data_IF_661737052583
#
_entry.id   IF_661737052583
#
_cell.length_a   1.000
_cell.length_b   1.000
_cell.length_c   1.000
_cell.angle_alpha   90.00
_cell.angle_beta   90.00
_cell.angle_gamma   90.00
#
_symmetry.space_group_name_H-M   'P 1'
#
loop_
_entity.id
_entity.type
_entity.pdbx_description
1 polymer ?
#
# COMPACT_ATOMS: atom_id res chain seq x y z
N UNK A 1 26.21 13.13 10.49
CA UNK A 1 25.24 13.41 11.11
C UNK A 1 23.66 13.69 10.80
N UNK A 2 23.10 13.00 11.92
CA UNK A 2 21.58 12.87 12.37
C UNK A 2 20.76 12.29 11.26
N UNK A 3 20.45 11.28 10.66
CA UNK A 3 18.88 10.91 9.53
C UNK A 3 18.61 9.58 10.15
N UNK A 4 18.83 8.98 11.47
CA UNK A 4 18.30 7.99 11.75
C UNK A 4 17.16 7.67 12.89
N UNK A 5 16.68 8.80 13.18
CA UNK A 5 15.86 8.56 14.30
C UNK A 5 14.15 8.68 13.79
N UNK A 6 13.79 8.04 12.57
CA UNK A 6 12.49 8.68 12.33
C UNK A 6 11.63 6.87 12.50
N UNK A 7 12.25 6.06 12.67
CA UNK A 7 11.65 4.86 12.63
C UNK A 7 11.75 3.73 14.18
N UNK A 8 11.67 4.78 14.94
CA UNK A 8 11.19 4.09 16.40
C UNK A 8 10.00 5.24 16.90
N UNK A 9 8.91 5.03 15.96
CA UNK A 9 7.64 5.59 16.79
C UNK A 9 6.67 4.29 17.54
N UNK A 10 7.09 4.11 18.60
CA UNK A 10 6.50 3.48 19.85
C UNK A 10 4.96 3.98 19.57
N UNK A 11 4.32 2.83 19.02
CA UNK A 11 2.98 2.00 18.72
C UNK A 11 2.41 1.82 19.70
N UNK A 12 1.76 2.72 20.53
CA UNK A 12 1.23 2.81 21.74
C UNK A 12 0.31 1.14 21.85
N UNK A 13 0.62 -0.16 22.54
CA UNK A 13 0.05 -1.19 23.22
C UNK A 13 -1.30 -0.66 23.61
N UNK A 14 -2.34 -0.57 23.10
CA UNK A 14 -3.67 -0.81 24.00
C UNK A 14 -3.88 -2.16 24.24
N UNK A 15 -3.94 -2.38 25.45
CA UNK A 15 -3.63 -3.81 25.89
C UNK A 15 -5.74 -4.44 25.70
N UNK A 16 -5.82 -5.20 24.98
CA UNK A 16 -6.89 -5.44 24.21
C UNK A 16 -6.87 -6.59 25.19
N UNK A 17 -8.58 -6.63 26.10
CA UNK A 17 -8.57 -7.31 26.99
C UNK A 17 -9.35 -8.92 26.22
N UNK A 18 -9.22 -9.85 26.32
CA UNK A 18 -9.72 -10.76 25.79
C UNK A 18 -11.10 -11.24 26.22
N UNK A 19 -12.35 -11.43 25.33
CA UNK A 19 -13.70 -11.40 25.46
C UNK A 19 -13.24 -12.36 25.37
N UNK A 20 -13.74 -12.92 26.98
CA UNK A 20 -14.70 -13.92 27.23
C UNK A 20 -16.13 -14.14 26.80
N UNK A 21 -16.78 -14.61 26.39
CA UNK A 21 -18.41 -14.97 26.30
C UNK A 21 -18.24 -15.05 27.66
N UNK A 22 -19.64 -14.45 28.28
CA UNK A 22 -20.71 -14.92 29.63
C UNK A 22 -22.12 -13.98 29.03
N UNK A 23 -22.58 -14.78 28.91
CA UNK A 23 -24.02 -14.18 29.07
C UNK A 23 -24.44 -13.55 30.79
N UNK A 24 -25.07 -12.28 30.80
CA UNK A 24 -25.55 -12.29 31.97
C UNK A 24 -24.73 -11.37 33.22
N UNK A 25 -25.02 -10.25 33.53
CA UNK A 25 -25.69 -9.42 34.21
C UNK A 25 -25.00 -7.78 33.45
N UNK A 26 -26.52 -7.22 33.94
CA UNK A 26 -26.34 -5.93 34.05
C UNK A 26 -26.19 -5.36 35.47
N UNK A 27 -24.69 -4.86 35.85
CA UNK A 27 -24.53 -4.57 36.87
C UNK A 27 -23.91 -3.13 37.18
N UNK A 28 -24.61 -2.51 37.46
CA UNK A 28 -24.41 -0.97 38.37
C UNK A 28 -23.01 -0.01 37.76
N UNK A 29 -23.66 0.70 37.02
CA UNK A 29 -23.01 2.28 36.37
C UNK A 29 -23.26 2.80 38.03
N UNK A 30 -22.23 3.63 38.64
CA UNK A 30 -22.03 4.14 39.28
C UNK A 30 -23.20 5.55 39.97
N UNK A 31 -23.75 5.86 41.13
CA UNK A 31 -24.80 6.93 41.12
C UNK A 31 -24.45 8.06 40.67
N UNK A 32 -24.19 8.53 39.72
CA UNK A 32 -23.42 10.25 39.36
C UNK A 32 -23.70 10.72 38.37
N UNK A 33 -23.50 9.81 37.09
CA UNK A 33 -23.42 10.24 36.02
C UNK A 33 -24.87 10.73 35.20
N UNK A 34 -24.93 12.21 35.15
CA UNK A 34 -26.36 12.67 34.73
C UNK A 34 -26.89 12.10 33.39
N UNK A 35 -27.97 12.08 33.10
CA UNK A 35 -28.01 11.61 31.83
C UNK A 35 -27.64 12.70 30.70
N UNK A 36 -27.08 11.96 29.65
CA UNK A 36 -26.42 12.35 28.44
C UNK A 36 -27.64 13.06 27.73
N UNK A 37 -27.74 14.59 27.63
CA UNK A 37 -28.68 15.09 26.93
C UNK A 37 -28.17 15.20 25.63
N UNK A 38 -28.88 14.53 24.19
CA UNK A 38 -28.28 14.33 22.87
C UNK A 38 -28.47 16.01 22.33
N UNK A 39 -28.58 17.02 22.80
CA UNK A 39 -28.40 18.36 22.34
C UNK A 39 -26.88 18.25 21.73
N UNK A 40 -26.86 19.33 20.53
CA UNK A 40 -25.50 19.15 20.29
C UNK A 40 -23.88 20.40 21.28
N UNK A 41 -24.52 20.39 22.50
CA UNK A 41 -23.68 20.70 23.39
C UNK A 41 -22.79 19.82 24.09
N UNK A 42 -23.69 18.59 24.42
CA UNK A 42 -23.25 17.22 24.67
C UNK A 42 -21.72 16.57 24.28
N UNK A 43 -22.00 16.75 23.30
CA UNK A 43 -21.60 15.91 21.97
C UNK A 43 -19.68 16.97 21.91
N UNK A 44 -19.74 18.22 22.44
CA UNK A 44 -18.71 18.90 22.44
C UNK A 44 -17.69 18.95 23.64
N UNK A 45 -18.86 18.59 24.67
CA UNK A 45 -18.22 18.17 26.01
C UNK A 45 -17.42 16.77 26.14
N UNK A 46 -18.10 15.63 25.15
CA UNK A 46 -17.45 14.49 25.26
C UNK A 46 -16.34 14.47 24.32
N UNK A 47 -16.52 15.06 23.27
CA UNK A 47 -14.73 15.77 22.13
C UNK A 47 -13.98 16.03 23.77
N UNK A 48 -14.11 16.93 24.41
CA UNK A 48 -13.34 17.62 24.90
C UNK A 48 -12.56 16.53 26.18
N UNK A 49 -13.74 16.00 26.78
CA UNK A 49 -12.81 15.28 27.59
C UNK A 49 -12.40 13.68 26.92
N UNK A 50 -12.66 13.28 25.62
CA UNK A 50 -11.45 12.52 25.45
C UNK A 50 -10.35 12.73 24.60
N UNK A 51 -10.28 14.00 24.23
CA UNK A 51 -9.34 15.13 23.78
C UNK A 51 -8.32 14.72 24.55
N UNK A 52 -8.67 15.10 26.37
CA UNK A 52 -7.72 15.02 27.56
C UNK A 52 -7.34 14.04 27.82
N UNK A 53 -8.11 12.99 27.93
CA UNK A 53 -7.57 11.88 27.63
C UNK A 53 -6.42 10.79 26.82
N UNK A 54 -6.11 11.66 25.56
CA UNK A 54 -5.14 11.00 24.72
C UNK A 54 -5.92 10.58 23.75
N UNK A 55 -7.14 10.60 23.51
CA UNK A 55 -7.99 9.65 21.89
C UNK A 55 -8.20 10.84 21.28
N UNK A 56 -7.42 11.15 20.28
CA UNK A 56 -7.90 11.86 18.92
C UNK A 56 -8.92 11.40 18.19
N UNK A 57 -9.98 12.25 18.31
CA UNK A 57 -10.95 12.30 18.07
C UNK A 57 -11.10 13.48 16.79
N UNK A 58 -11.69 13.03 15.33
CA UNK A 58 -11.78 14.07 14.16
C UNK A 58 -12.96 14.18 14.13
N UNK A 59 -13.67 15.72 13.45
CA UNK A 59 -15.10 15.71 12.78
C UNK A 59 -14.53 16.11 11.58
N UNK A 60 -15.62 15.26 10.45
CA UNK A 60 -15.31 15.52 8.72
C UNK A 60 -15.54 17.07 8.53
N UNK A 61 -16.23 17.54 9.38
CA UNK A 61 -16.29 19.04 8.94
C UNK A 61 -14.92 20.00 9.26
N UNK A 62 -14.05 19.50 10.23
CA UNK A 62 -12.31 20.05 10.79
C UNK A 62 -12.06 19.52 9.64
N UNK A 63 -12.29 18.72 9.16
CA UNK A 63 -11.49 18.02 7.55
C UNK A 63 -11.26 19.12 5.84
N UNK A 64 -9.84 19.48 6.11
CA UNK A 64 -9.78 20.30 4.81
C UNK A 64 -9.56 19.26 3.51
N UNK A 65 -10.78 18.63 2.71
CA UNK A 65 -10.65 17.82 1.12
C UNK A 65 -9.53 18.38 0.70
N UNK A 66 -8.71 16.66 0.58
CA UNK A 66 -7.35 16.99 -0.26
C UNK A 66 -7.75 16.24 -1.53
N UNK A 67 -7.24 16.84 -2.92
CA UNK A 67 -7.13 16.16 -3.91
C UNK A 67 -5.61 15.35 -4.09
N UNK A 68 -5.91 13.76 -3.84
CA UNK A 68 -4.55 13.17 -4.39
C UNK A 68 -4.60 13.24 -5.61
N UNK A 69 -3.30 13.00 -6.14
CA UNK A 69 -3.06 12.91 -7.57
C UNK A 69 -3.59 11.61 -8.07
N UNK A 70 -4.22 11.57 -9.22
CA UNK A 70 -4.30 10.68 -9.61
C UNK A 70 -3.35 10.72 -11.12
N UNK A 71 -2.52 10.11 -11.25
CA UNK A 71 -1.79 9.15 -12.32
C UNK A 71 -2.26 8.74 -13.50
N UNK A 72 -3.11 8.05 -13.74
CA UNK A 72 -4.04 7.27 -14.48
C UNK A 72 -5.25 7.30 -13.87
N UNK A 73 -5.91 8.41 -14.62
CA UNK A 73 -7.83 8.47 -14.45
C UNK A 73 -8.74 7.15 -13.78
N UNK A 74 -9.03 7.41 -12.53
CA UNK A 74 -9.64 6.56 -11.87
C UNK A 74 -9.44 5.40 -11.21
N UNK A 75 -7.74 5.15 -11.71
CA UNK A 75 -6.94 4.09 -11.39
C UNK A 75 -6.17 3.77 -10.53
N UNK A 76 -5.17 4.89 -10.69
CA UNK A 76 -3.81 4.80 -10.19
C UNK A 76 -3.35 6.70 -9.29
N UNK A 77 -3.63 6.26 -8.07
CA UNK A 77 -3.65 7.08 -7.03
C UNK A 77 -2.25 7.39 -6.07
N UNK A 78 -1.42 8.41 -6.49
CA UNK A 78 -0.19 8.21 -5.52
C UNK A 78 -0.60 8.53 -4.11
N UNK A 79 0.51 7.56 -3.13
CA UNK A 79 -0.07 7.50 -2.14
C UNK A 79 -0.75 6.01 -1.43
N UNK A 80 -1.51 5.68 -2.48
CA UNK A 80 -2.46 4.53 -2.54
C UNK A 80 -1.75 2.72 -3.56
N UNK A 81 -2.57 2.13 -3.10
CA UNK A 81 -2.76 0.88 -3.39
C UNK A 81 -3.55 0.44 -4.41
N UNK A 82 -3.24 -0.13 -5.45
CA UNK A 82 -4.29 -0.46 -5.97
C UNK A 82 -4.17 -1.81 -6.91
N UNK A 83 -5.33 -2.91 -6.09
CA UNK A 83 -5.36 -4.38 -7.01
C UNK A 83 -5.71 -4.98 -7.84
N UNK A 84 -4.15 -5.33 -8.75
CA UNK A 84 -4.38 -6.01 -10.60
C UNK A 84 -4.81 -7.53 -10.07
N UNK A 85 -6.21 -7.90 -9.62
CA UNK A 85 -5.95 -9.38 -9.27
C UNK A 85 -6.73 -10.53 -10.58
N UNK A 86 -6.54 -11.48 -10.67
CA UNK A 86 -7.49 -12.57 -11.95
C UNK A 86 -6.46 -13.87 -11.82
N UNK A 87 -7.07 -14.84 -12.70
CA UNK A 87 -6.59 -15.83 -12.71
C UNK A 87 -5.49 -15.72 -13.62
N UNK A 88 -4.44 -16.93 -13.64
CA UNK A 88 -2.97 -16.59 -14.50
C UNK A 88 -3.41 -16.99 -16.00
N UNK A 89 -2.98 -16.12 -16.94
CA UNK A 89 -2.95 -15.95 -18.43
C UNK A 89 -4.03 -15.06 -18.92
N UNK A 90 -4.75 -14.34 -17.73
CA UNK A 90 -5.50 -13.32 -18.21
C UNK A 90 -5.09 -12.09 -18.79
N UNK A 91 -4.37 -11.95 -19.29
CA UNK A 91 -3.20 -10.60 -19.66
C UNK A 91 -2.72 -9.42 -18.60
N UNK A 92 -2.55 -10.24 -17.48
CA UNK A 92 -2.33 -8.93 -16.28
C UNK A 92 -0.81 -8.24 -16.28
N UNK A 93 0.20 -8.89 -17.13
CA UNK A 93 1.32 -8.59 -17.52
C UNK A 93 1.30 -7.82 -18.58
N UNK A 94 0.02 -7.57 -19.61
CA UNK A 94 0.02 -6.90 -20.78
C UNK A 94 -0.41 -5.86 -20.42
N UNK A 95 -1.97 -5.56 -19.46
CA UNK A 95 -1.76 -4.42 -18.59
C UNK A 95 -0.87 -3.54 -18.22
N UNK A 96 0.11 -4.09 -16.79
CA UNK A 96 1.02 -3.67 -16.66
C UNK A 96 2.08 -3.04 -17.85
N UNK A 97 2.29 -3.74 -18.98
CA UNK A 97 3.42 -3.05 -19.93
C UNK A 97 2.38 -1.97 -20.55
N UNK A 98 0.68 -2.04 -20.87
CA UNK A 98 0.02 -1.04 -21.18
C UNK A 98 0.14 0.28 -19.86
N UNK A 99 0.43 0.25 -18.81
CA UNK A 99 0.44 1.23 -17.79
C UNK A 99 2.17 2.11 -17.85
N UNK A 100 3.04 1.03 -17.94
CA UNK A 100 4.65 1.16 -18.63
C UNK A 100 4.12 2.61 -19.40
N UNK A 101 4.01 2.03 -20.68
CA UNK A 101 3.68 2.35 -21.98
C UNK A 101 3.06 4.21 -21.39
N UNK A 102 2.07 3.95 -20.99
CA UNK A 102 1.48 5.35 -20.65
C UNK A 102 2.20 6.48 -19.64
N UNK A 103 2.84 5.98 -18.92
CA UNK A 103 3.34 6.57 -17.49
C UNK A 103 4.96 7.06 -18.00
N UNK A 104 5.31 6.08 -18.67
CA UNK A 104 6.54 6.59 -19.22
C UNK A 104 6.83 7.17 -20.50
N UNK A 105 5.85 6.99 -22.00
CA UNK A 105 6.11 7.63 -22.93
C UNK A 105 4.65 9.22 -22.73
N UNK A 106 3.83 8.92 -21.63
CA UNK A 106 3.09 10.37 -21.27
C UNK A 106 1.53 10.08 -22.78
N UNK A 107 1.74 9.13 -23.25
CA UNK A 107 1.08 8.58 -23.85
C UNK A 107 -0.98 8.07 -23.37
N UNK A 108 -1.72 8.01 -23.97
CA UNK A 108 -3.13 7.30 -23.68
C UNK A 108 -2.93 5.91 -24.33
N UNK A 109 -3.48 4.83 -24.05
CA UNK A 109 -3.21 3.41 -24.04
C UNK A 109 -4.79 2.98 -23.69
N UNK A 110 -4.93 1.71 -24.42
CA UNK A 110 -6.76 0.77 -23.99
C UNK A 110 -6.35 0.97 -22.91
N UNK A 111 -5.93 0.79 -21.90
CA UNK A 111 -6.31 0.69 -20.63
C UNK A 111 -5.78 1.81 -20.00
N UNK A 112 -5.39 3.29 -20.32
CA UNK A 112 -5.65 4.30 -19.73
C UNK A 112 -5.91 5.17 -21.00
N UNK A 113 -6.99 5.46 -21.30
CA UNK A 113 -7.73 5.86 -22.64
C UNK A 113 -7.22 7.79 -22.08
N UNK A 114 -6.93 8.38 -20.82
CA UNK A 114 -6.23 9.53 -20.85
C UNK A 114 -4.92 9.11 -20.80
N UNK A 115 -4.04 10.77 -21.60
CA UNK A 115 -3.03 10.66 -21.11
C UNK A 115 -2.68 11.24 -20.16
N UNK A 116 -1.47 10.49 -19.10
CA UNK A 116 -0.76 11.33 -17.94
C UNK A 116 -0.53 12.07 -17.44
N UNK A 117 -0.45 13.23 -16.51
CA UNK A 117 -0.19 14.28 -16.20
C UNK A 117 1.23 14.78 -16.02
N UNK A 118 2.11 13.59 -15.72
CA UNK A 118 3.39 13.39 -15.58
C UNK A 118 3.68 11.98 -16.01
N UNK A 119 4.83 12.20 -16.13
CA UNK A 119 6.26 10.58 -16.45
C UNK A 119 6.67 10.76 -15.87
N UNK A 120 7.26 9.25 -15.58
CA UNK A 120 8.53 8.90 -14.67
C UNK A 120 8.71 7.60 -14.54
N UNK A 121 10.04 7.07 -13.92
CA UNK A 121 10.21 5.42 -13.77
C UNK A 121 9.02 4.89 -13.00
N UNK A 122 8.73 3.51 -14.14
CA UNK A 122 7.86 2.21 -13.16
C UNK A 122 8.93 1.76 -12.62
N UNK A 123 8.88 1.63 -11.53
CA UNK A 123 9.63 0.65 -10.59
C UNK A 123 9.28 -1.06 -10.58
N UNK A 124 9.70 -2.41 -11.39
CA UNK A 124 8.97 -3.36 -11.09
C UNK A 124 9.75 -4.35 -10.06
N UNK A 125 9.34 -4.97 -8.85
CA UNK A 125 9.75 -6.19 -8.31
C UNK A 125 9.15 -7.06 -8.68
N UNK A 126 10.09 -7.64 -9.62
CA UNK A 126 9.20 -9.64 -10.68
C UNK A 126 10.02 -10.53 -10.33
N UNK A 127 8.80 -10.93 -9.49
CA UNK A 127 8.74 -12.06 -9.07
C UNK A 127 8.52 -13.41 -9.67
N UNK A 128 7.87 -13.94 -10.79
CA UNK A 128 8.13 -14.77 -11.57
C UNK A 128 8.88 -14.87 -12.84
N UNK A 129 8.56 -13.81 -13.67
CA UNK A 129 8.62 -13.36 -14.97
C UNK A 129 10.37 -13.10 -15.16
N UNK A 130 10.87 -14.11 -16.24
CA UNK A 130 12.60 -13.61 -16.41
C UNK A 130 12.26 -12.58 -16.92
N UNK A 131 13.60 -11.87 -16.94
CA UNK A 131 13.46 -10.20 -17.44
C UNK A 131 14.23 -9.91 -18.70
N UNK A 132 14.51 -10.59 -19.12
CA UNK A 132 15.07 -10.90 -20.43
C UNK A 132 14.51 -11.76 -21.38
N UNK A 133 13.95 -12.74 -20.89
CA UNK A 133 12.94 -13.13 -22.09
C UNK A 133 11.31 -13.01 -22.37
N UNK A 134 10.95 -12.67 -20.85
CA UNK A 134 9.27 -12.31 -20.70
C UNK A 134 9.22 -10.50 -20.57
N UNK A 135 9.90 -9.87 -19.28
CA UNK A 135 9.45 -8.91 -18.86
C UNK A 135 10.11 -7.73 -19.88
N UNK A 136 11.38 -7.76 -20.30
CA UNK A 136 12.20 -6.96 -21.42
C UNK A 136 11.07 -6.96 -22.87
N UNK A 137 10.91 -7.74 -23.70
CA UNK A 137 9.88 -7.85 -24.55
C UNK A 137 8.98 -7.85 -24.42
N UNK A 138 7.94 -8.06 -23.66
CA UNK A 138 6.40 -7.38 -23.30
C UNK A 138 6.50 -5.82 -23.07
N UNK A 139 7.70 -5.09 -22.35
CA UNK A 139 7.89 -3.60 -22.32
C UNK A 139 7.67 -3.17 -23.49
N UNK A 140 9.05 -3.99 -24.27
CA UNK A 140 9.79 -3.27 -25.06
C UNK A 140 7.73 -3.31 -26.37
N UNK A 141 7.21 -4.41 -26.68
CA UNK A 141 6.19 -4.36 -27.71
C UNK A 141 5.34 -3.82 -26.80
N UNK A 142 5.02 -3.48 -25.95
CA UNK A 142 3.80 -2.61 -25.60
C UNK A 142 3.95 -0.64 -25.96
N UNK A 143 5.29 -0.71 -26.31
CA UNK A 143 5.97 0.70 -26.77
C UNK A 143 6.76 1.67 -25.53
N UNK A 144 6.79 0.87 -23.85
CA UNK A 144 7.12 1.69 -23.08
C UNK A 144 8.72 2.38 -23.41
N UNK A 145 8.93 3.38 -22.59
CA UNK A 145 10.51 3.65 -22.54
C UNK A 145 10.75 2.58 -21.53
N UNK A 146 11.87 2.20 -22.20
CA UNK A 146 12.84 1.02 -21.36
C UNK A 146 13.57 1.89 -20.36
N UNK A 147 14.13 2.87 -20.54
CA UNK A 147 15.13 3.79 -19.96
C UNK A 147 14.70 3.80 -18.68
N UNK A 148 13.02 4.07 -18.72
CA UNK A 148 12.35 4.65 -17.21
C UNK A 148 11.73 3.23 -16.51
N UNK A 149 11.68 2.02 -17.53
CA UNK A 149 11.04 1.08 -16.32
C UNK A 149 12.87 0.32 -15.93
N UNK A 150 12.17 0.11 -14.38
CA UNK A 150 13.50 -0.06 -13.90
C UNK A 150 12.76 -1.41 -13.24
N UNK A 151 13.89 -2.23 -13.02
CA UNK A 151 13.59 -3.91 -12.67
C UNK A 151 14.59 -3.95 -11.37
N UNK A 152 13.97 -4.22 -10.22
CA UNK A 152 14.46 -4.15 -9.10
C UNK A 152 15.24 -6.09 -9.13
N UNK A 153 15.93 -6.28 -9.41
CA UNK A 153 16.28 -7.79 -9.99
C UNK A 153 16.84 -8.83 -8.48
N UNK A 154 16.00 -9.63 -7.73
CA UNK A 154 16.32 -10.45 -6.93
C UNK A 154 17.77 -11.56 -6.82
N UNK A 155 18.19 -11.36 -7.78
CA UNK A 155 19.85 -12.24 -7.74
C UNK A 155 20.78 -11.27 -7.38
N UNK A 156 20.57 -10.19 -7.83
CA UNK A 156 21.41 -9.37 -7.73
C UNK A 156 21.12 -8.31 -6.21
N UNK A 157 20.04 -8.56 -6.05
CA UNK A 157 19.42 -7.99 -4.65
C UNK A 157 20.63 -8.82 -3.67
N UNK A 158 20.22 -10.25 -3.87
CA UNK A 158 20.94 -11.43 -2.93
C UNK A 158 22.77 -10.79 -3.18
N UNK A 159 23.05 -10.86 -4.48
CA UNK A 159 24.58 -10.62 -3.82
C UNK A 159 25.01 -9.90 -3.52
N UNK A 160 24.01 -8.91 -3.13
CA UNK A 160 24.53 -7.38 -2.75
C UNK A 160 24.31 -7.72 -1.36
N UNK A 161 22.92 -7.64 -0.89
CA UNK A 161 22.69 -7.91 0.35
C UNK A 161 22.69 -9.46 1.33
N UNK A 162 23.21 -10.36 0.26
CA UNK A 162 22.73 -12.06 0.88
C UNK A 162 21.50 -12.22 1.56
N UNK A 163 20.29 -11.13 1.30
CA UNK A 163 19.13 -11.59 1.54
C UNK A 163 18.26 -11.57 0.14
N UNK A 164 16.88 -12.88 0.21
CA UNK A 164 15.63 -12.41 -0.66
C UNK A 164 15.02 -11.28 -0.20
N UNK A 165 15.11 -10.41 -1.18
CA UNK A 165 13.90 -9.15 -1.37
C UNK A 165 12.77 -9.65 -0.86
N UNK A 166 12.65 -8.84 0.29
CA UNK A 166 11.26 -8.92 1.05
C UNK A 166 10.46 -7.84 1.39
N UNK A 167 8.97 -7.30 1.50
CA UNK A 167 8.39 -6.60 1.72
C UNK A 167 8.94 -5.62 3.10
N UNK A 168 9.01 -4.59 3.46
CA UNK A 168 9.74 -4.18 4.81
C UNK A 168 11.11 -4.08 5.14
N UNK A 169 11.86 -4.91 4.55
CA UNK A 169 13.50 -4.77 4.27
C UNK A 169 14.17 -3.75 4.04
N UNK A 170 14.78 -3.09 4.98
CA UNK A 170 15.48 -1.97 5.07
C UNK A 170 16.13 -1.59 3.35
N UNK A 171 16.85 -2.78 3.14
CA UNK A 171 17.53 -2.65 2.01
C UNK A 171 16.65 -2.50 0.77
N UNK A 172 15.68 -3.44 1.06
CA UNK A 172 14.46 -3.45 -0.29
C UNK A 172 13.92 -1.77 -0.46
N UNK A 173 13.50 -1.43 0.60
CA UNK A 173 13.27 -0.12 0.81
C UNK A 173 14.11 0.97 0.13
N UNK A 174 15.44 0.84 0.75
CA UNK A 174 16.23 1.79 0.25
C UNK A 174 16.31 1.66 -1.18
N UNK A 175 16.30 0.81 -2.04
CA UNK A 175 16.44 0.34 -3.29
C UNK A 175 15.33 1.45 -4.21
N UNK A 176 13.95 0.59 -3.58
CA UNK A 176 12.72 1.39 -4.07
C UNK A 176 12.90 2.75 -4.17
N UNK A 177 13.52 3.68 -3.15
CA UNK A 177 13.38 4.93 -3.18
C UNK A 177 14.59 5.26 -4.10
N UNK A 178 15.53 4.67 -3.86
CA UNK A 178 17.11 5.35 -5.36
C UNK A 178 16.36 5.29 -6.56
N UNK A 179 15.02 4.11 -6.86
CA UNK A 179 14.85 4.12 -8.24
C UNK A 179 13.54 5.45 -8.91
N UNK A 180 13.24 5.84 -7.31
CA UNK A 180 12.54 7.10 -7.72
C UNK A 180 11.27 6.70 -8.16
N UNK A 181 10.09 6.36 -8.27
CA UNK A 181 9.24 5.40 -8.55
C UNK A 181 8.76 6.53 -8.89
N UNK A 182 7.90 6.40 -9.97
CA UNK A 182 6.07 6.85 -10.27
C UNK A 182 5.17 5.99 -10.00
N UNK A 183 5.20 4.52 -10.03
CA UNK A 183 4.70 3.36 -10.12
C UNK A 183 5.57 2.24 -9.37
N UNK A 184 5.32 1.96 -8.32
CA UNK A 184 6.10 0.46 -7.89
C UNK A 184 4.66 -0.64 -8.31
N UNK A 185 5.46 -1.17 -9.06
CA UNK A 185 4.64 -2.19 -9.41
C UNK A 185 5.45 -3.89 -8.80
N UNK A 186 4.13 -5.07 -7.95
CA UNK A 186 4.96 -5.42 -7.23
C UNK A 186 3.98 -6.73 -7.82
N UNK A 187 4.82 -8.07 -8.83
CA UNK A 187 4.15 -9.09 -9.90
C UNK A 187 4.73 -10.34 -9.11
N UNK A 188 4.75 -11.26 -8.75
CA UNK A 188 3.00 -10.76 -7.63
C UNK A 188 3.63 -10.92 -6.57
N UNK A 189 2.38 -10.31 -5.55
CA UNK A 189 2.81 -9.96 -4.01
C UNK A 189 3.11 -10.94 -3.54
N UNK A 190 3.10 -12.28 -3.31
CA UNK A 190 3.22 -13.39 -2.88
C UNK A 190 4.87 -13.87 -3.46
N UNK A 191 5.76 -13.20 -4.04
CA UNK A 191 6.86 -13.78 -4.28
C UNK A 191 7.64 -12.53 -3.23
N UNK A 192 6.90 -11.83 -2.90
CA UNK A 192 7.62 -10.74 -1.93
C UNK A 192 7.13 -10.30 -0.60
N UNK A 193 6.69 -11.45 -0.36
CA UNK A 193 6.02 -11.65 1.32
C UNK A 193 7.38 -11.84 2.61
N UNK A 194 7.64 -11.44 3.46
CA UNK A 194 8.10 -11.95 4.66
C UNK A 194 7.62 -13.13 5.11
N UNK A 195 8.49 -14.28 5.07
CA UNK A 195 8.69 -15.90 5.21
C UNK A 195 7.53 -16.07 6.84
N UNK A 196 7.64 -15.11 7.64
CA UNK A 196 6.80 -14.90 8.34
C UNK A 196 5.32 -14.43 8.14
N UNK A 197 4.98 -14.11 6.87
CA UNK A 197 3.61 -13.47 6.34
C UNK A 197 2.74 -14.64 6.06
N UNK A 198 1.97 -14.96 6.49
CA UNK A 198 0.66 -15.53 5.62
C UNK A 198 -0.70 -14.91 5.27
N UNK A 199 -0.05 -14.99 3.80
CA UNK A 199 -1.54 -14.55 3.14
C UNK A 199 -2.78 -14.64 3.98
N UNK A 200 -3.31 -15.90 4.86
CA UNK A 200 -3.96 -16.14 5.26
C UNK A 200 -4.66 -15.34 6.55
N UNK A 201 -3.17 -14.80 6.86
CA UNK A 201 -3.44 -13.76 8.44
C UNK A 201 -3.63 -12.68 8.20
N UNK A 202 -4.90 -12.16 8.15
CA UNK A 202 -5.29 -10.87 7.94
C UNK A 202 -4.66 -9.88 8.59
N UNK A 203 -3.84 -10.05 10.14
CA UNK A 203 -3.25 -8.72 10.89
C UNK A 203 -1.84 -8.79 10.03
N UNK A 204 -1.27 -9.98 9.79
CA UNK A 204 0.09 -9.24 9.02
C UNK A 204 0.33 -8.87 7.47
N UNK A 205 -0.51 -8.99 7.01
CA UNK A 205 -1.11 -8.45 5.83
C UNK A 205 -1.71 -7.61 5.80
N UNK A 206 -2.21 -7.09 6.75
CA UNK A 206 -2.88 -5.59 6.97
C UNK A 206 -1.85 -4.64 7.52
N UNK A 207 -1.13 -5.44 8.29
CA UNK A 207 0.38 -4.76 8.41
C UNK A 207 1.19 -4.53 7.36
N UNK A 208 1.64 -5.28 6.36
CA UNK A 208 2.13 -5.14 5.38
C UNK A 208 1.60 -4.51 4.48
N UNK A 209 0.32 -4.11 4.00
CA UNK A 209 -0.19 -3.36 3.39
C UNK A 209 -0.25 -1.82 3.92
N UNK A 210 -0.47 -1.85 4.78
CA UNK A 210 -0.25 -0.29 5.74
C UNK A 210 1.41 0.28 6.00
N UNK A 211 1.98 -0.34 6.26
CA UNK A 211 3.63 0.19 5.81
C UNK A 211 3.85 0.07 4.43
N UNK A 212 3.83 -0.27 3.10
CA UNK A 212 3.46 -0.08 1.90
C UNK A 212 2.97 1.19 1.37
N UNK A 213 1.96 1.46 1.99
CA UNK A 213 0.73 2.67 2.19
C UNK A 213 1.45 4.03 2.28
N UNK A 214 2.30 3.81 3.70
CA UNK A 214 3.09 4.64 4.34
C UNK A 214 3.67 5.13 3.40
N UNK A 215 4.98 4.32 3.20
CA UNK A 215 5.97 4.31 2.19
C UNK A 215 5.72 5.21 0.97
N UNK A 216 4.49 5.33 0.34
CA UNK A 216 4.16 5.28 -0.86
C UNK A 216 3.87 6.57 -0.21
N UNK A 217 2.86 7.05 0.48
CA UNK A 217 2.75 8.31 0.83
C UNK A 217 3.48 9.43 1.36
N UNK A 218 4.66 8.92 2.00
CA UNK A 218 5.74 9.73 2.05
C UNK A 218 6.51 10.28 0.92
N UNK A 219 6.56 9.31 -0.34
CA UNK A 219 7.72 9.06 -1.22
C UNK A 219 6.44 10.00 -2.09
N UNK A 220 5.03 9.76 -2.22
CA UNK A 220 4.55 10.28 -3.42
C UNK A 220 3.83 9.38 -4.82
N UNK A 221 4.40 8.36 -4.94
CA UNK A 221 4.27 7.23 -5.87
C UNK A 221 2.81 6.53 -5.44
N UNK A 222 2.77 5.80 -6.73
CA UNK A 222 1.80 4.83 -6.62
C UNK A 222 2.03 3.50 -6.68
N UNK A 223 1.07 2.52 -5.85
CA UNK A 223 1.55 0.94 -5.74
C UNK A 223 0.97 0.37 -6.55
N UNK A 224 0.87 -0.58 -7.23
CA UNK A 224 -0.10 -1.68 -8.08
C UNK A 224 0.43 -3.11 -7.64
N UNK A 225 -0.29 -3.81 -6.80
CA UNK A 225 0.38 -5.00 -6.45
C UNK A 225 -0.87 -5.80 -7.60
N UNK A 226 -0.19 -6.81 -8.03
CA UNK A 226 -0.46 -8.03 -8.66
C UNK A 226 -0.75 -9.29 -8.00
N UNK A 227 -1.61 -9.73 -8.31
CA UNK A 227 -2.04 -11.44 -7.46
C UNK A 227 -2.73 -11.96 -8.26
N UNK A 228 -3.07 -13.77 -7.93
CA UNK A 228 -3.71 -14.51 -8.29
C UNK A 228 -4.76 -14.86 -7.68
N UNK A 229 -6.15 -15.26 -8.53
CA UNK A 229 -7.01 -15.79 -7.66
C UNK A 229 -6.86 -17.05 -7.44
N UNK A 230 -6.70 -17.34 -6.09
CA UNK A 230 -6.73 -18.78 -5.54
C UNK A 230 -8.25 -19.14 -6.13
N UNK A 231 -7.99 -20.30 -7.00
CA UNK A 231 -8.71 -21.31 -7.33
C UNK A 231 -8.77 -22.35 -6.23
N UNK A 232 -9.44 -22.33 -5.29
CA UNK A 232 -9.93 -23.35 -4.37
C UNK A 232 -11.06 -23.97 -5.38
N UNK A 233 -10.85 -24.90 -5.70
CA UNK A 233 -12.01 -26.22 -5.81
C UNK A 233 -13.22 -26.43 -4.40
N UNK A 234 -14.31 -25.93 -5.18
CA UNK A 234 -15.25 -25.88 -4.35
C UNK A 234 -16.14 -27.69 -4.09
#
# INVERSE_FOLDING_TARGET
MERNDILNTNLLQVPMKAQAADEGAVQDIAPGAAPVSLAGGAVELEMDVLNRSGVVLQRLSDVTPQNHEMLASGRLQCGEITLLCGDGGVGKGQFVAQIARSLTVGEATEAFPQAPKRTGNIVILAGEDPIDAVLCPRMAAAGADLGQVVVINSDVFYEKTKKIPCLGDPDLVNWIIAANPLVLVIDPLQAFLPSSANMNNRQQMRKVLQDLRMLAQQQGFAILLVTHTNKNPS
#
